data_IF_348275113825
#
_entry.id   IF_348275113825
#
_cell.length_a   1.000
_cell.length_b   1.000
_cell.length_c   1.000
_cell.angle_alpha   90.00
_cell.angle_beta   90.00
_cell.angle_gamma   90.00
#
_symmetry.space_group_name_H-M   'P 1'
#
loop_
_entity.id
_entity.type
_entity.pdbx_description
1 polymer ?
#
# COMPACT_ATOMS: atom_id res chain seq x y z
N UNK A 1 -14.77 0.77 -0.65
CA UNK A 1 -14.80 0.09 0.95
C UNK A 1 -14.09 -1.21 0.66
N UNK A 2 -13.93 -1.90 -0.47
CA UNK A 2 -13.36 -2.75 -0.92
C UNK A 2 -11.59 -2.65 -0.82
N UNK A 3 -11.03 -1.69 -0.90
CA UNK A 3 -9.80 -1.24 -0.87
C UNK A 3 -8.95 -1.44 0.32
N UNK A 4 -9.79 -0.82 1.57
CA UNK A 4 -9.60 -0.86 2.91
C UNK A 4 -9.99 -1.95 3.17
N UNK A 5 -10.73 -3.20 2.99
CA UNK A 5 -10.97 -4.68 3.20
C UNK A 5 -9.26 -5.28 2.71
N UNK A 6 -9.21 -4.78 1.62
CA UNK A 6 -7.93 -5.25 1.25
C UNK A 6 -6.95 -4.96 1.90
N UNK A 7 -6.39 -3.63 1.97
CA UNK A 7 -5.91 -2.97 3.13
C UNK A 7 -5.21 -3.71 4.30
N UNK A 8 -6.79 -4.06 5.35
CA UNK A 8 -6.54 -4.64 7.08
C UNK A 8 -6.20 -5.75 6.60
N UNK A 9 -6.66 -6.86 5.07
CA UNK A 9 -6.41 -8.20 5.25
C UNK A 9 -4.91 -8.50 5.14
N UNK A 10 -4.16 -7.46 4.10
CA UNK A 10 -2.56 -7.24 3.93
C UNK A 10 -2.18 -6.64 5.04
N UNK A 11 -2.08 -5.59 6.14
CA UNK A 11 -2.15 -5.59 7.26
C UNK A 11 -2.12 -6.22 8.58
N UNK A 12 -3.22 -7.17 8.30
CA UNK A 12 -3.70 -8.40 9.24
C UNK A 12 -2.83 -9.64 9.14
N UNK A 13 -2.39 -10.32 7.62
CA UNK A 13 -1.40 -11.17 7.04
C UNK A 13 0.20 -10.61 7.68
N UNK A 14 0.76 -9.19 7.55
CA UNK A 14 1.84 -8.94 7.81
C UNK A 14 2.16 -8.57 9.40
N UNK A 15 1.58 -8.05 10.06
CA UNK A 15 1.52 -8.12 12.02
C UNK A 15 0.96 -9.70 12.61
N UNK A 16 0.34 -10.23 11.41
CA UNK A 16 -0.13 -11.51 12.21
C UNK A 16 -1.66 -10.89 13.33
N UNK A 17 -1.93 -10.18 12.34
CA UNK A 17 -3.77 -10.22 14.07
C UNK A 17 -4.59 -9.77 13.53
N UNK A 18 -6.15 -10.35 13.70
CA UNK A 18 -7.16 -10.50 13.35
C UNK A 18 -7.69 -9.16 12.56
N UNK A 19 -8.11 -9.45 11.70
CA UNK A 19 -8.21 -8.28 10.75
C UNK A 19 -10.03 -7.22 11.40
N UNK A 20 -10.68 -7.69 12.50
CA UNK A 20 -11.03 -7.09 13.40
C UNK A 20 -10.40 -6.35 14.39
N UNK A 21 -9.34 -6.79 14.89
CA UNK A 21 -8.51 -6.05 15.49
C UNK A 21 -7.88 -4.72 15.00
N UNK A 22 -7.52 -4.95 13.62
CA UNK A 22 -6.73 -4.00 12.97
C UNK A 22 -7.74 -3.00 12.38
N UNK A 23 -9.40 -3.27 12.09
CA UNK A 23 -10.02 -2.41 12.12
C UNK A 23 -10.42 -1.37 13.13
N UNK A 24 -10.38 -2.39 14.46
CA UNK A 24 -10.44 -1.81 15.48
C UNK A 24 -9.76 -0.78 16.06
N UNK A 25 -8.23 -0.93 15.23
CA UNK A 25 -7.23 -0.09 15.70
C UNK A 25 -6.92 0.98 14.87
N UNK A 26 -7.53 0.91 13.37
CA UNK A 26 -7.41 2.19 12.71
C UNK A 26 -9.02 2.45 12.54
N UNK A 27 -9.19 3.65 11.81
CA UNK A 27 -10.05 4.36 11.71
C UNK A 27 -10.16 3.54 10.07
N UNK A 28 -11.61 4.20 9.29
CA UNK A 28 -11.56 4.35 8.48
C UNK A 28 -10.86 5.01 7.26
N UNK A 29 -11.11 6.42 7.89
CA UNK A 29 -10.53 7.81 7.14
C UNK A 29 -9.21 7.76 7.15
N UNK A 30 -7.89 7.05 8.23
CA UNK A 30 -6.70 7.05 8.04
C UNK A 30 -6.38 5.55 7.46
N UNK A 31 -7.05 4.64 7.22
CA UNK A 31 -6.92 3.37 6.35
C UNK A 31 -6.79 4.36 4.38
N UNK A 32 -8.18 5.18 4.65
CA UNK A 32 -8.31 5.56 2.84
C UNK A 32 -7.25 7.01 2.86
N UNK A 33 -6.53 7.56 3.37
CA UNK A 33 -5.77 8.34 3.71
C UNK A 33 -4.46 7.67 2.68
N UNK A 34 -3.96 7.10 3.94
CA UNK A 34 -2.67 6.16 3.22
C UNK A 34 -2.92 5.35 1.96
N UNK A 35 -3.85 4.92 2.03
CA UNK A 35 -4.25 4.39 0.39
C UNK A 35 -4.23 4.84 -0.64
N UNK A 36 -4.58 6.37 -0.36
CA UNK A 36 -4.74 7.68 -1.27
C UNK A 36 -3.20 8.24 -1.64
N UNK A 37 -2.53 7.93 -0.97
CA UNK A 37 -1.28 8.60 -0.59
C UNK A 37 -0.42 7.10 -1.34
N UNK A 38 -0.44 6.34 -1.37
CA UNK A 38 0.01 4.79 -2.03
C UNK A 38 -0.03 5.11 -3.44
N UNK A 39 -1.38 5.27 -4.14
CA UNK A 39 -1.75 5.45 -5.04
C UNK A 39 -1.66 7.00 -5.69
N UNK A 40 -1.12 7.66 -5.08
CA UNK A 40 -0.51 9.44 -5.85
C UNK A 40 1.01 8.89 -6.03
N UNK A 41 1.46 8.02 -5.05
CA UNK A 41 3.30 7.43 -5.14
C UNK A 41 3.18 6.53 -6.39
N UNK A 42 2.28 5.71 -6.86
CA UNK A 42 2.69 5.23 -7.76
C UNK A 42 2.85 5.54 -9.10
N UNK A 43 1.27 7.01 -9.13
CA UNK A 43 1.22 7.51 -10.37
C UNK A 43 2.37 8.45 -10.58
N UNK A 44 3.01 9.11 -9.50
CA UNK A 44 4.13 9.39 -9.88
C UNK A 44 5.27 8.74 -10.09
N UNK A 45 5.45 7.70 -9.55
CA UNK A 45 6.43 6.65 -10.17
C UNK A 45 6.41 5.77 -11.81
N UNK A 46 4.88 6.10 -12.11
CA UNK A 46 4.30 5.89 -13.47
C UNK A 46 4.62 6.87 -14.10
N UNK A 47 4.75 7.84 -14.14
CA UNK A 47 4.50 8.86 -14.59
C UNK A 47 6.63 9.61 -14.42
N UNK A 48 6.81 9.20 -13.70
CA UNK A 48 8.40 9.50 -13.48
C UNK A 48 9.32 9.19 -14.74
N UNK A 49 10.02 9.76 -15.30
CA UNK A 49 11.22 9.23 -16.27
C UNK A 49 12.42 8.64 -15.65
N UNK A 50 12.27 7.04 -15.56
CA UNK A 50 13.24 6.17 -14.47
C UNK A 50 14.52 6.26 -15.45
N UNK A 51 15.35 7.17 -14.80
CA UNK A 51 16.86 7.86 -15.46
C UNK A 51 17.69 6.58 -15.16
N UNK A 52 17.43 5.36 -14.13
CA UNK A 52 18.52 4.31 -14.10
C UNK A 52 18.36 3.76 -15.42
N UNK A 53 18.79 3.54 -17.01
CA UNK A 53 19.08 2.50 -17.61
C UNK A 53 19.16 1.00 -16.54
N UNK A 54 18.25 0.22 -16.98
CA UNK A 54 18.49 -0.96 -16.41
C UNK A 54 19.50 -1.62 -16.88
N UNK A 55 20.70 -1.58 -16.96
CA UNK A 55 22.21 -1.79 -17.18
C UNK A 55 22.45 -2.56 -15.47
N UNK A 56 22.46 -3.91 -15.01
CA UNK A 56 22.78 -5.29 -14.71
C UNK A 56 21.84 -6.57 -14.48
N UNK A 57 21.47 -7.19 -14.73
CA UNK A 57 20.69 -8.11 -14.90
C UNK A 57 22.12 -9.14 -14.96
N UNK A 58 22.89 -9.50 -14.48
CA UNK A 58 23.79 -9.96 -14.82
C UNK A 58 25.48 -10.13 -13.82
N UNK A 59 24.76 -10.59 -12.86
CA UNK A 59 25.74 -11.76 -12.23
C UNK A 59 25.31 -12.82 -11.52
#
# INVERSE_FOLDING_TARGET
EDEINAEIKSLAEQYQMDEAAVRSALSDDMLKHDIAVRKVVDEIADSAKQTRDAKKDEE
#
